data_IF_261702059917
#
_entry.id   IF_261702059917
#
_cell.length_a   1.000
_cell.length_b   1.000
_cell.length_c   1.000
_cell.angle_alpha   90.00
_cell.angle_beta   90.00
_cell.angle_gamma   90.00
#
_symmetry.space_group_name_H-M   'P 1'
#
loop_
_entity.id
_entity.type
_entity.pdbx_description
1 polymer ?
#
# COMPACT_ATOMS: atom_id res chain seq x y z
N UNK A 1 -11.76 -6.25 6.96
CA UNK A 1 -11.06 -7.08 7.37
C UNK A 1 -9.72 -6.31 7.72
N UNK A 2 -8.70 -7.07 7.67
CA UNK A 2 -7.55 -6.48 8.64
C UNK A 2 -6.81 -7.15 8.00
N UNK A 3 -5.43 -6.42 7.85
CA UNK A 3 -4.09 -6.73 7.27
C UNK A 3 -2.73 -5.99 7.61
N UNK A 4 -1.67 -6.86 7.39
CA UNK A 4 -0.64 -6.33 8.12
C UNK A 4 0.23 -5.08 6.80
N UNK A 5 -0.31 -5.37 5.47
CA UNK A 5 0.76 -4.38 4.44
C UNK A 5 0.14 -4.59 3.24
N UNK A 6 -0.32 -3.47 2.44
CA UNK A 6 -0.64 -3.39 1.21
C UNK A 6 0.53 -3.01 0.71
N UNK A 7 0.87 -4.12 -0.77
CA UNK A 7 1.19 -3.65 -1.72
C UNK A 7 0.94 -3.22 -3.20
N UNK A 8 0.60 -4.35 -3.92
CA UNK A 8 -0.14 -4.11 -5.00
C UNK A 8 -1.78 -4.28 -4.92
N UNK A 9 -2.66 -4.53 -3.46
CA UNK A 9 -3.66 -4.98 -2.95
C UNK A 9 -4.47 -6.66 -3.48
N UNK A 10 -3.49 -7.39 -4.51
CA UNK A 10 -4.02 -8.46 -4.80
C UNK A 10 -4.38 -9.87 -4.23
N UNK A 11 -3.41 -9.95 -2.95
CA UNK A 11 -3.57 -10.50 -2.01
C UNK A 11 -4.78 -10.49 -1.62
N UNK A 12 -5.38 -9.25 -0.55
CA UNK A 12 -6.11 -8.74 0.47
C UNK A 12 -7.48 -9.00 -0.50
N UNK A 13 -7.29 -8.79 -1.89
CA UNK A 13 -8.46 -8.54 -2.73
C UNK A 13 -9.03 -10.21 -3.34
N UNK A 14 -8.09 -11.02 -2.75
CA UNK A 14 -8.35 -12.26 -3.17
C UNK A 14 -9.45 -12.30 -2.35
N UNK A 15 -8.68 -12.18 -0.91
CA UNK A 15 -9.52 -12.63 0.61
C UNK A 15 -10.52 -12.02 0.62
N UNK A 16 -10.64 -10.96 0.23
CA UNK A 16 -12.60 -10.24 -0.20
C UNK A 16 -13.04 -10.97 -0.93
N UNK A 17 -12.87 -11.65 -1.78
CA UNK A 17 -13.44 -12.39 -3.08
C UNK A 17 -13.75 -13.30 -1.99
N UNK A 18 -12.82 -14.71 -1.78
CA UNK A 18 -13.25 -15.16 -1.02
C UNK A 18 -14.14 -15.24 0.17
N UNK A 19 -14.11 -14.19 0.70
CA UNK A 19 -15.39 -14.02 1.95
C UNK A 19 -16.54 -13.32 0.95
N UNK A 20 -16.69 -12.87 0.14
CA UNK A 20 -17.94 -12.18 -0.68
C UNK A 20 -18.78 -13.88 -1.24
N UNK A 21 -17.54 -14.36 -1.96
CA UNK A 21 -18.03 -16.29 -2.34
C UNK A 21 -18.71 -16.98 -1.05
N UNK A 22 -18.52 -16.70 0.16
CA UNK A 22 -19.24 -17.40 1.36
C UNK A 22 -20.26 -16.02 2.05
N UNK A 23 -20.53 -15.19 1.15
CA UNK A 23 -22.37 -14.38 1.93
C UNK A 23 -21.56 -13.55 2.95
N UNK A 24 -19.95 -13.21 2.96
CA UNK A 24 -19.71 -12.15 4.11
C UNK A 24 -20.13 -10.94 3.28
N UNK A 25 -20.77 -9.58 4.23
CA UNK A 25 -20.79 -8.20 4.07
C UNK A 25 -19.35 -8.00 4.51
N UNK A 26 -18.56 -7.22 2.91
CA UNK A 26 -17.27 -6.50 3.25
C UNK A 26 -17.89 -5.05 3.88
N UNK A 27 -17.41 -4.20 4.88
CA UNK A 27 -17.57 -3.24 5.14
C UNK A 27 -16.37 -2.25 4.37
N UNK A 28 -15.35 -3.25 4.33
CA UNK A 28 -13.92 -2.04 3.83
C UNK A 28 -12.87 -2.88 4.23
N UNK A 29 -11.49 -2.56 4.51
CA UNK A 29 -10.34 -3.14 4.69
C UNK A 29 -9.29 -1.90 5.48
N UNK A 30 -8.90 -2.30 6.69
CA UNK A 30 -7.81 -1.14 7.55
C UNK A 30 -6.63 -2.08 7.52
N UNK A 31 -5.56 -1.92 7.14
CA UNK A 31 -3.99 -2.00 7.43
C UNK A 31 -3.17 -1.24 7.69
N UNK A 32 -2.02 -2.03 8.24
CA UNK A 32 -1.04 -1.25 9.23
C UNK A 32 0.18 -0.17 8.31
N UNK A 33 0.18 -0.61 7.13
CA UNK A 33 0.82 0.07 6.41
C UNK A 33 0.75 0.06 4.64
N UNK A 34 0.71 0.94 4.08
CA UNK A 34 0.63 1.20 2.69
C UNK A 34 1.85 1.67 2.01
N UNK A 35 2.67 1.54 0.99
CA UNK A 35 3.06 1.42 -0.13
C UNK A 35 3.09 2.29 -0.61
N UNK A 36 1.59 2.61 -0.80
CA UNK A 36 1.49 4.12 -1.81
C UNK A 36 1.14 3.32 -3.32
N UNK A 37 1.23 2.33 -3.92
CA UNK A 37 1.76 1.78 -5.12
C UNK A 37 0.56 2.51 -6.38
N UNK A 38 0.08 3.30 -7.06
CA UNK A 38 -0.82 3.44 -8.03
C UNK A 38 -1.79 1.92 -8.20
N UNK A 39 -1.15 0.97 -8.66
CA UNK A 39 -1.92 -0.30 -9.05
C UNK A 39 -2.55 -0.80 -8.05
N UNK A 40 -2.11 -0.63 -6.50
CA UNK A 40 -3.20 -0.73 -5.54
C UNK A 40 -4.83 -0.27 -5.11
N UNK A 41 -4.35 1.22 -5.40
CA UNK A 41 -5.47 2.00 -5.24
C UNK A 41 -6.29 1.64 -6.61
N UNK A 42 -6.09 1.50 -7.58
CA UNK A 42 -6.72 1.52 -9.07
C UNK A 42 -7.64 -0.11 -8.88
N UNK A 43 -6.77 -1.29 -8.03
CA UNK A 43 -7.16 -2.73 -7.84
C UNK A 43 -8.70 -2.54 -6.72
N UNK A 44 -8.08 -1.37 -5.50
CA UNK A 44 -8.85 -1.02 -4.62
C UNK A 44 -10.39 -0.46 -4.95
N UNK A 45 -10.35 0.25 -5.82
CA UNK A 45 -11.39 1.26 -6.40
C UNK A 45 -12.13 0.47 -7.54
N UNK A 46 -11.34 -0.59 -8.21
CA UNK A 46 -12.04 -1.69 -9.04
C UNK A 46 -12.61 -2.72 -8.06
N UNK A 47 -12.34 -3.10 -7.34
CA UNK A 47 -13.49 -4.25 -6.18
C UNK A 47 -14.06 -3.15 -5.38
N UNK A 48 -14.45 -2.45 -5.59
CA UNK A 48 -15.21 -1.17 -4.91
C UNK A 48 -15.12 -1.57 -3.43
N UNK A 49 -14.12 -1.29 -2.86
CA UNK A 49 -13.37 -2.05 -1.23
C UNK A 49 -12.84 -0.39 -1.19
N UNK A 50 -13.37 -0.12 0.17
CA UNK A 50 -12.71 0.89 0.99
C UNK A 50 -11.53 0.33 1.29
N UNK A 51 -10.33 0.93 1.63
CA UNK A 51 -8.85 0.97 2.35
C UNK A 51 -8.85 1.84 3.11
N UNK A 52 -8.43 1.85 4.71
CA UNK A 52 -7.48 2.70 5.17
C UNK A 52 -6.62 2.52 5.49
N UNK A 53 -5.65 2.83 6.10
CA UNK A 53 -4.13 2.85 6.47
C UNK A 53 -3.80 3.37 7.91
N UNK A 54 -3.00 2.87 8.54
CA UNK A 54 -2.44 3.79 10.08
C UNK A 54 -1.24 4.36 9.15
N UNK A 55 -0.60 4.17 8.39
CA UNK A 55 0.50 4.91 8.02
C UNK A 55 1.28 4.08 6.58
N UNK A 56 1.95 4.98 5.98
CA UNK A 56 1.90 4.86 4.33
C UNK A 56 4.01 5.08 4.14
N UNK A 57 4.27 4.21 3.08
CA UNK A 57 5.73 5.06 2.81
C UNK A 57 5.69 6.20 2.33
N UNK A 58 5.01 7.19 2.41
CA UNK A 58 5.51 8.56 1.98
C UNK A 58 5.51 9.66 4.08
N UNK A 59 4.68 8.93 4.67
CA UNK A 59 4.96 9.14 5.85
C UNK A 59 6.04 8.95 6.72
N UNK A 60 6.39 7.00 6.12
CA UNK A 60 8.02 6.91 6.75
C UNK A 60 8.99 7.69 6.28
N UNK A 61 8.88 7.83 5.07
CA UNK A 61 10.47 8.90 4.08
C UNK A 61 9.80 9.98 4.98
N UNK A 62 9.01 10.80 5.79
CA UNK A 62 9.20 12.30 6.15
C UNK A 62 9.58 12.06 7.79
N UNK A 63 9.12 10.82 8.30
CA UNK A 63 10.11 10.19 9.61
C UNK A 63 11.46 10.35 9.62
N UNK A 64 11.76 9.36 8.63
CA UNK A 64 12.93 8.64 8.25
C UNK A 64 14.44 9.86 7.94
N UNK A 65 13.46 10.93 7.40
CA UNK A 65 14.24 12.31 6.99
C UNK A 65 14.34 13.41 8.38
N UNK A 66 13.40 13.46 8.92
CA UNK A 66 13.31 14.42 10.25
C UNK A 66 14.62 13.41 11.57
N UNK A 67 14.46 11.75 11.23
CA UNK A 67 15.30 11.31 12.19
C UNK A 67 16.51 11.12 12.04
N UNK A 68 17.09 11.58 10.62
CA UNK A 68 18.53 11.68 10.22
C UNK A 68 18.72 10.06 9.69
N UNK A 69 17.64 9.33 9.90
CA UNK A 69 17.54 7.92 9.12
C UNK A 69 18.12 7.44 7.83
N UNK A 70 17.51 8.97 7.04
CA UNK A 70 18.16 9.15 5.87
C UNK A 70 18.41 10.44 5.60
N UNK A 71 19.06 10.76 4.25
CA UNK A 71 19.57 11.86 3.94
C UNK A 71 18.49 12.35 2.98
N UNK A 72 18.66 13.87 2.27
CA UNK A 72 17.45 14.35 1.39
C UNK A 72 18.23 13.32 0.03
N UNK A 73 19.45 13.49 0.00
CA UNK A 73 19.70 13.40 -1.69
C UNK A 73 19.21 11.79 -1.92
N UNK A 74 18.95 10.96 -0.86
CA UNK A 74 18.29 9.66 -1.13
C UNK A 74 16.31 9.65 -1.28
N UNK A 75 15.92 10.53 -1.16
CA UNK A 75 14.31 10.99 -1.20
C UNK A 75 13.91 10.66 -2.74
N UNK A 76 14.83 10.87 -3.91
CA UNK A 76 14.53 11.03 -5.19
C UNK A 76 14.60 9.83 -5.86
N UNK A 77 16.00 8.76 -5.10
CA UNK A 77 16.16 7.62 -5.56
C UNK A 77 15.00 6.74 -4.85
N UNK A 78 14.17 6.81 -3.51
CA UNK A 78 13.46 6.25 -2.94
C UNK A 78 12.23 6.54 -3.80
N UNK A 79 11.92 7.66 -3.75
CA UNK A 79 10.42 8.23 -4.45
C UNK A 79 10.33 7.50 -5.93
N UNK A 80 11.73 7.16 -6.60
CA UNK A 80 11.90 6.90 -8.38
C UNK A 80 11.50 5.21 -8.05
N UNK A 81 12.39 4.17 -7.16
CA UNK A 81 11.96 2.93 -6.61
C UNK A 81 10.20 3.09 -6.22
N UNK A 82 9.35 3.99 -5.77
CA UNK A 82 7.84 3.30 -5.14
C UNK A 82 7.37 3.58 -6.26
N UNK A 83 7.42 4.48 -7.82
CA UNK A 83 6.81 4.95 -8.91
C UNK A 83 7.11 3.52 -9.59
N UNK A 84 8.04 2.64 -9.42
CA UNK A 84 8.17 1.87 -10.35
C UNK A 84 9.12 0.91 -10.35
N UNK A 85 8.44 -0.06 -9.05
CA UNK A 85 9.89 -0.69 -7.74
C UNK A 85 10.37 -1.84 -9.05
N UNK A 86 9.41 -2.92 -10.09
CA UNK A 86 10.01 -3.24 -10.62
C UNK A 86 10.82 -3.40 -12.09
N UNK A 87 11.21 -2.04 -12.29
CA UNK A 87 12.03 -1.58 -13.44
C UNK A 87 13.14 -0.42 -12.60
N UNK A 88 13.20 -0.26 -11.32
CA UNK A 88 13.98 0.18 -10.63
C UNK A 88 15.54 0.47 -10.70
N UNK A 89 16.06 -1.01 -11.23
CA UNK A 89 17.76 -1.01 -11.80
C UNK A 89 17.87 -1.93 -12.86
N UNK A 90 16.82 -1.49 -13.73
CA UNK A 90 16.83 -2.03 -15.20
C UNK A 90 17.73 -1.04 -16.00
#
# INVERSE_FOLDING_TARGET
MCEDLISTGKSSLNAVKALKEADATIKGMVAIFNYGFDIAKENFEKDNVELTTLSDYETILEQALESSYIYEKYLFTLNTWRKNPGNWKK
#
